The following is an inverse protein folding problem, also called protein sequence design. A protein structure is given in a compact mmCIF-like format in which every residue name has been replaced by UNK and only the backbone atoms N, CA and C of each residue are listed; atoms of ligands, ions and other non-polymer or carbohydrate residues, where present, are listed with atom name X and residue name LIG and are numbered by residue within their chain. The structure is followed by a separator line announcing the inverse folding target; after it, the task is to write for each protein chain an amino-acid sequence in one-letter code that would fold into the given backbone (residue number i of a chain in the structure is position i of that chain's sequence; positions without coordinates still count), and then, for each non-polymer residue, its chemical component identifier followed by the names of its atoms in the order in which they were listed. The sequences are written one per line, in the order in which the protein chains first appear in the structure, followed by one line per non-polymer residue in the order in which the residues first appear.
data_IF_625913655236
#
_entry.id   IF_625913655236
#
_cell.length_a   1.000
_cell.length_b   1.000
_cell.length_c   1.000
_cell.angle_alpha   90.00
_cell.angle_beta   90.00
_cell.angle_gamma   90.00
#
_symmetry.space_group_name_H-M   'P 1'
#
loop_
_entity.id
_entity.type
_entity.pdbx_description
1 polymer ?
#
# COMPACT_ATOMS: atom_id res chain seq x y z
N UNK A 1 -10.68 -19.52 23.67
CA UNK A 1 -10.86 -17.78 22.97
C UNK A 1 -9.80 -17.35 21.96
N UNK A 2 -10.36 -17.26 20.72
CA UNK A 2 -9.57 -16.80 19.65
C UNK A 2 -9.89 -15.31 19.96
N UNK A 3 -8.35 -14.97 20.09
CA UNK A 3 -8.17 -13.26 20.18
C UNK A 3 -8.30 -12.61 18.77
N UNK A 4 -9.61 -12.38 18.18
CA UNK A 4 -9.64 -11.35 16.95
C UNK A 4 -8.54 -10.38 16.64
N UNK A 5 -7.88 -10.32 15.61
CA UNK A 5 -6.74 -9.67 15.13
C UNK A 5 -7.16 -8.32 15.05
N UNK A 6 -6.56 -7.10 16.33
CA UNK A 6 -6.94 -6.17 16.16
C UNK A 6 -7.44 -4.96 15.12
N UNK A 7 -8.16 -4.96 15.52
CA UNK A 7 -8.54 -3.79 14.02
C UNK A 7 -8.36 -2.21 14.20
N UNK A 8 -6.83 -1.72 15.07
CA UNK A 8 -6.61 -0.60 15.64
C UNK A 8 -4.82 -0.43 14.83
N UNK A 9 -5.25 0.57 13.56
CA UNK A 9 -4.54 1.36 13.01
C UNK A 9 -4.65 2.57 14.17
N UNK A 10 -3.16 2.85 14.79
CA UNK A 10 -3.05 3.60 16.03
C UNK A 10 -2.64 4.89 14.96
N UNK A 11 -3.76 5.46 15.38
CA UNK A 11 -3.99 7.13 15.27
C UNK A 11 -2.89 8.02 15.15
N UNK A 12 -2.29 7.61 16.54
CA UNK A 12 -0.45 8.31 16.61
C UNK A 12 0.60 8.00 16.12
N UNK A 13 0.45 7.16 15.00
CA UNK A 13 1.54 6.57 14.06
C UNK A 13 1.28 7.45 12.91
N UNK A 14 0.06 8.50 12.70
CA UNK A 14 -0.11 9.05 11.66
C UNK A 14 0.62 10.53 11.86
N UNK A 15 1.31 10.75 12.98
CA UNK A 15 2.06 11.81 13.10
C UNK A 15 3.24 11.87 13.41
N UNK A 16 3.88 12.37 11.88
CA UNK A 16 5.35 12.04 11.87
C UNK A 16 6.07 13.07 12.58
N UNK A 17 6.91 12.90 13.74
CA UNK A 17 8.01 13.62 14.40
C UNK A 17 8.77 14.32 13.58
N UNK A 18 9.07 15.45 13.40
CA UNK A 18 10.48 15.43 12.19
C UNK A 18 11.06 15.95 12.50
N UNK A 19 11.59 16.02 14.02
CA UNK A 19 12.66 15.99 15.14
C UNK A 19 12.46 14.95 15.38
N UNK A 20 12.16 13.77 15.68
CA UNK A 20 12.51 12.50 16.56
C UNK A 20 13.79 11.83 16.08
N UNK A 21 14.49 11.00 16.79
CA UNK A 21 16.16 10.34 16.45
C UNK A 21 15.85 9.46 14.91
N UNK A 22 16.79 9.54 14.53
CA UNK A 22 16.51 8.49 13.22
C UNK A 22 16.25 7.05 12.88
N UNK A 23 16.52 6.26 14.11
CA UNK A 23 16.02 4.89 14.85
C UNK A 23 14.67 5.16 15.00
N UNK A 24 14.27 6.11 15.56
CA UNK A 24 12.80 6.07 15.87
C UNK A 24 11.84 6.62 15.06
N UNK A 25 12.26 7.24 13.87
CA UNK A 25 11.76 7.58 12.76
C UNK A 25 11.26 6.52 11.87
N UNK A 26 12.69 5.82 11.51
CA UNK A 26 12.51 4.55 10.76
C UNK A 26 11.73 2.97 11.31
N UNK A 27 11.67 3.33 12.76
CA UNK A 27 10.75 2.11 13.94
C UNK A 27 9.40 3.04 13.09
N UNK A 28 8.74 4.13 13.57
CA UNK A 28 7.63 4.84 13.20
C UNK A 28 7.25 4.54 11.80
N UNK A 29 8.10 4.56 10.49
CA UNK A 29 7.80 4.27 9.38
C UNK A 29 7.59 2.34 9.28
N UNK A 30 8.37 1.58 9.42
CA UNK A 30 7.67 0.41 9.82
C UNK A 30 6.78 -0.31 10.07
N UNK A 31 5.94 0.80 11.11
CA UNK A 31 4.97 0.59 11.99
C UNK A 31 4.06 1.07 11.05
N UNK A 32 4.19 2.20 10.11
CA UNK A 32 3.18 2.62 9.50
C UNK A 32 2.83 1.52 8.49
N UNK A 33 3.96 0.90 7.68
CA UNK A 33 4.07 0.36 6.37
C UNK A 33 3.08 -1.24 6.97
N UNK A 34 3.13 -2.07 8.18
CA UNK A 34 2.81 -2.60 8.96
C UNK A 34 1.13 -2.54 9.23
N UNK A 35 0.52 -1.72 9.46
CA UNK A 35 -0.90 -0.98 9.54
C UNK A 35 -1.35 -0.99 8.34
N UNK A 36 -0.62 -0.63 7.52
CA UNK A 36 -1.24 -0.19 5.82
C UNK A 36 -1.55 -1.56 5.30
N UNK A 37 -1.04 -2.59 5.88
CA UNK A 37 -1.18 -4.09 5.67
C UNK A 37 -2.95 -4.57 6.01
N UNK A 38 -3.63 -3.74 6.33
CA UNK A 38 -5.05 -3.83 7.05
C UNK A 38 -5.87 -3.26 5.66
N UNK A 39 -6.11 -4.22 5.11
CA UNK A 39 -7.56 -4.46 3.85
C UNK A 39 -8.95 -3.78 4.77
N UNK A 40 -8.85 -2.75 3.80
CA UNK A 40 -10.93 -2.65 3.84
C UNK A 40 -12.01 -3.13 2.67
N UNK A 41 -12.84 -3.34 2.88
CA UNK A 41 -13.59 -3.40 2.07
C UNK A 41 -14.67 -2.08 1.50
N UNK A 42 -14.15 -2.16 0.18
CA UNK A 42 -14.59 -0.92 -1.06
C UNK A 42 -15.98 -1.61 -1.44
N UNK A 43 -16.00 -2.42 -2.17
CA UNK A 43 -17.07 -3.12 -2.57
C UNK A 43 -18.13 -3.20 -2.15
N UNK A 44 -18.14 -4.54 -0.86
CA UNK A 44 -19.26 -4.83 -0.21
C UNK A 44 -19.72 -4.17 0.73
N UNK A 45 -19.15 -3.52 1.52
CA UNK A 45 -19.16 -2.50 2.80
C UNK A 45 -18.50 -1.11 2.56
N UNK A 46 -19.01 -0.15 1.36
CA UNK A 46 -18.43 1.09 1.11
C UNK A 46 -18.51 2.14 2.61
N UNK A 47 -19.88 1.94 3.14
CA UNK A 47 -19.73 2.70 4.46
C UNK A 47 -19.67 2.56 5.60
N UNK A 48 -18.56 1.05 5.63
CA UNK A 48 -18.13 0.20 6.74
C UNK A 48 -16.65 1.10 7.14
N UNK A 49 -16.08 1.23 8.25
CA UNK A 49 -14.70 1.22 8.63
C UNK A 49 -14.58 2.64 7.81
N UNK A 50 -15.34 3.72 7.80
CA UNK A 50 -14.80 5.29 7.45
C UNK A 50 -13.47 5.95 8.10
N UNK A 51 -13.68 5.93 9.16
CA UNK A 51 -12.76 6.53 10.62
C UNK A 51 -11.56 5.82 9.48
N UNK A 52 -11.37 4.51 9.81
CA UNK A 52 -10.20 3.72 9.93
C UNK A 52 -9.86 3.71 8.16
N UNK A 53 -10.81 3.73 6.94
CA UNK A 53 -10.30 4.30 5.90
C UNK A 53 -9.31 5.65 5.48
N UNK A 54 -10.09 6.49 6.25
CA UNK A 54 -9.20 7.56 6.27
C UNK A 54 -8.08 7.65 6.76
N UNK A 55 -7.82 6.94 8.15
CA UNK A 55 -6.76 7.30 9.12
C UNK A 55 -5.64 6.55 8.07
N UNK A 56 -5.94 5.12 7.33
CA UNK A 56 -5.02 4.14 6.27
C UNK A 56 -4.78 5.35 5.08
N UNK A 57 -5.72 6.05 4.58
CA UNK A 57 -5.18 6.58 3.61
C UNK A 57 -4.34 7.66 3.65
N UNK A 58 -4.56 8.58 4.62
CA UNK A 58 -3.57 9.84 5.65
C UNK A 58 -2.68 9.08 5.69
N UNK A 59 -1.91 8.17 6.70
CA UNK A 59 -1.12 7.43 6.59
C UNK A 59 -0.08 6.91 5.36
N UNK A 60 -0.65 6.44 4.54
CA UNK A 60 -0.08 6.83 2.64
C UNK A 60 0.34 7.51 2.39
N UNK A 61 -0.74 8.48 2.42
CA UNK A 61 -0.17 10.02 1.83
C UNK A 61 1.01 10.95 2.56
N UNK A 62 1.02 10.31 3.78
CA UNK A 62 2.56 10.87 4.72
C UNK A 62 3.42 10.07 4.33
N UNK A 63 3.32 8.27 3.99
CA UNK A 63 4.34 8.04 4.07
C UNK A 63 5.11 8.42 2.23
N UNK A 64 4.56 9.23 1.53
CA UNK A 64 4.78 9.00 0.30
C UNK A 64 5.37 10.61 0.50
N UNK A 65 4.83 11.40 1.19
CA UNK A 65 5.35 12.80 0.90
C UNK A 65 7.10 12.65 1.87
N UNK A 66 6.95 11.61 2.80
CA UNK A 66 8.09 11.27 3.59
C UNK A 66 9.02 10.78 3.00
N UNK A 67 9.31 9.66 2.08
CA UNK A 67 9.91 9.39 1.01
C UNK A 67 10.23 10.01 -0.02
N UNK A 68 9.28 11.41 0.00
CA UNK A 68 9.82 12.28 -1.37
C UNK A 68 10.79 13.59 -1.21
N UNK A 69 10.47 13.64 0.37
CA UNK A 69 10.94 14.91 0.63
C UNK A 69 12.09 14.59 1.34
N UNK A 70 12.45 13.01 2.37
CA UNK A 70 13.50 13.17 2.99
C UNK A 70 14.52 12.27 2.14
N UNK A 71 15.67 12.60 2.80
CA UNK A 71 16.83 11.37 2.10
C UNK A 71 17.35 10.20 3.53
N UNK A 72 18.01 9.37 3.29
CA UNK A 72 18.20 8.06 4.05
C UNK A 72 17.28 7.33 4.83
N UNK A 73 16.02 7.56 4.05
CA UNK A 73 14.32 6.72 4.42
C UNK A 73 14.68 5.04 4.00
N UNK A 74 14.98 4.90 3.27
CA UNK A 74 15.24 3.59 2.66
C UNK A 74 16.08 2.76 3.06
N UNK A 75 16.19 2.04 4.35
CA UNK A 75 17.51 1.65 4.88
C UNK A 75 17.13 0.18 4.99
N UNK A 76 17.81 -1.21 5.10
CA UNK A 76 17.46 -2.46 5.12
C UNK A 76 16.32 -3.10 5.45
N UNK A 77 15.85 -2.26 6.73
CA UNK A 77 14.59 -2.97 7.55
C UNK A 77 13.14 -2.59 6.57
N UNK A 78 13.48 -1.46 5.79
CA UNK A 78 12.22 -1.19 4.75
C UNK A 78 11.55 -2.22 4.00
N UNK A 79 13.07 -2.61 2.82
CA UNK A 79 12.50 -3.70 2.08
C UNK A 79 11.31 -4.35 1.97
N UNK A 80 11.70 -5.06 3.34
CA UNK A 80 10.62 -6.09 3.34
C UNK A 80 9.57 -5.80 4.10
N UNK A 81 9.19 -5.10 4.31
CA UNK A 81 7.96 -4.59 4.79
C UNK A 81 7.48 -3.78 4.03
N UNK A 82 8.01 -2.96 2.97
CA UNK A 82 7.48 -1.81 1.97
C UNK A 82 6.75 -3.41 1.10
N UNK A 83 7.50 -4.10 0.20
CA UNK A 83 7.47 -5.36 -0.92
C UNK A 83 6.18 -6.29 0.13
N UNK A 84 6.17 -6.64 0.66
CA UNK A 84 5.19 -7.11 1.69
C UNK A 84 3.83 -6.13 1.71
N UNK A 85 3.62 -4.73 2.61
CA UNK A 85 2.59 -3.96 2.54
C UNK A 85 2.01 -3.81 0.74
N UNK A 86 3.46 -3.60 -0.05
CA UNK A 86 2.71 -3.50 -1.74
C UNK A 86 1.98 -4.87 -1.84
N UNK A 87 2.63 -5.95 -1.86
CA UNK A 87 2.24 -7.60 -2.10
C UNK A 87 0.55 -7.84 -1.51
N UNK A 88 0.35 -7.24 -0.23
CA UNK A 88 -0.95 -7.33 0.40
C UNK A 88 -1.89 -6.59 -0.16
N UNK A 89 -2.14 -5.47 -0.47
CA UNK A 89 -2.97 -4.27 -0.90
C UNK A 89 -3.01 -4.61 -2.32
N UNK A 90 -2.23 -5.37 -3.26
CA UNK A 90 -2.27 -5.26 -4.77
C UNK A 90 -2.12 -6.94 -5.12
N UNK A 91 -1.41 -7.77 -4.93
CA UNK A 91 -1.86 -8.87 -5.41
C UNK A 91 -3.10 -9.91 -4.94
N UNK A 92 -4.34 -9.66 -5.32
CA UNK A 92 -5.80 -9.92 -5.66
C UNK A 92 -6.21 -10.40 -6.70
N UNK A 93 -7.22 -11.64 -6.72
CA UNK A 93 -7.90 -11.53 -7.72
C UNK A 93 -8.72 -10.68 -8.36
N UNK A 94 -8.95 -10.13 -9.34
CA UNK A 94 -9.19 -9.25 -10.48
C UNK A 94 -11.14 -9.60 -9.96
N UNK A 95 -11.97 -8.82 -9.76
CA UNK A 95 -13.01 -9.56 -10.16
C UNK A 95 -13.31 -9.68 -11.81
N UNK A 96 -14.55 -10.56 -11.74
CA UNK A 96 -14.64 -10.92 -13.18
C UNK A 96 -15.11 -10.02 -14.04
N UNK A 97 -15.33 -10.30 -15.07
CA UNK A 97 -15.31 -9.18 -16.21
C UNK A 97 -17.28 -8.66 -16.25
N UNK A 98 -17.44 -7.55 -16.08
CA UNK A 98 -18.61 -7.26 -16.38
C UNK A 98 -19.27 -6.82 -17.64
N UNK A 99 -17.60 -7.17 -18.97
CA UNK A 99 -18.19 -7.05 -20.06
C UNK A 99 -18.42 -8.19 -20.61
N UNK A 100 -19.60 -8.20 -22.12
CA UNK A 100 -19.89 -9.84 -22.47
C UNK A 100 -18.52 -10.66 -22.98
N UNK A 101 -18.51 -11.73 -23.14
CA UNK A 101 -17.45 -12.56 -23.60
C UNK A 101 -18.12 -13.39 -24.85
N UNK A 102 -17.05 -13.25 -25.88
CA UNK A 102 -17.02 -13.98 -27.14
C UNK A 102 -17.49 -12.69 -28.15
N UNK A 103 -18.76 -13.64 -29.11
CA UNK A 103 -18.93 -13.16 -29.97
C UNK A 103 -19.34 -11.60 -30.19
N UNK A 104 -20.14 -11.20 -29.24
CA UNK A 104 -20.96 -9.89 -28.97
C UNK A 104 -19.90 -8.96 -27.85
N UNK A 105 -18.59 -9.33 -28.22
CA UNK A 105 -17.75 -8.07 -27.33
C UNK A 105 -17.39 -7.20 -28.64
N UNK A 106 -17.54 -6.08 -28.11
CA UNK A 106 -17.09 -5.00 -28.93
C UNK A 106 -16.30 -3.86 -27.86
N UNK A 107 -14.74 -4.03 -27.94
CA UNK A 107 -14.27 -2.97 -27.35
C UNK A 107 -14.31 -1.54 -27.28
N UNK A 108 -14.85 -1.34 -28.37
CA UNK A 108 -15.57 0.70 -28.45
C UNK A 108 -16.64 0.59 -27.32
N UNK A 109 -17.70 -0.29 -27.21
CA UNK A 109 -18.89 -0.28 -26.06
C UNK A 109 -18.73 -0.58 -24.95
N UNK A 110 -17.33 -1.22 -24.29
CA UNK A 110 -16.92 -1.57 -23.07
C UNK A 110 -17.02 -0.17 -22.07
N UNK A 111 -17.84 -0.65 -21.21
CA UNK A 111 -17.86 0.39 -19.96
C UNK A 111 -16.51 0.39 -19.40
N UNK A 112 -15.65 1.28 -18.98
CA UNK A 112 -14.52 1.24 -18.00
C UNK A 112 -14.87 0.89 -16.39
N UNK A 113 -14.81 -0.29 -16.00
CA UNK A 113 -14.89 -1.04 -14.68
C UNK A 113 -13.93 -0.05 -13.65
N UNK A 114 -14.48 0.27 -12.73
CA UNK A 114 -14.04 1.49 -11.63
C UNK A 114 -13.29 0.33 -10.60
N UNK A 115 -12.52 0.60 -9.74
CA UNK A 115 -11.92 0.11 -8.90
C UNK A 115 -12.12 0.88 -7.30
N UNK A 116 -13.34 0.03 -6.87
CA UNK A 116 -13.55 0.55 -5.52
C UNK A 116 -12.62 1.51 -4.97
N UNK A 117 -11.60 0.25 -4.37
CA UNK A 117 -10.34 0.43 -3.31
C UNK A 117 -9.48 1.81 -4.33
N UNK A 118 -9.47 2.14 -5.19
CA UNK A 118 -8.55 3.30 -5.97
C UNK A 118 -8.07 4.21 -4.64
N UNK A 119 -9.02 4.79 -4.04
CA UNK A 119 -7.95 6.01 -3.33
C UNK A 119 -7.08 5.56 -2.03
N UNK A 120 -6.94 3.68 -1.86
CA UNK A 120 -5.97 3.50 -1.36
C UNK A 120 -4.68 2.83 -2.15
N UNK A 121 -5.12 2.66 -2.99
CA UNK A 121 -4.89 1.68 -3.76
C UNK A 121 -3.95 2.72 -5.31
N UNK A 122 -4.24 3.86 -5.35
CA UNK A 122 -3.41 4.63 -6.08
C UNK A 122 -2.47 5.28 -5.35
N UNK A 123 -2.55 5.71 -3.60
CA UNK A 123 -1.18 5.77 -2.71
C UNK A 123 -0.14 4.58 -2.78
N UNK A 124 -0.79 3.46 -2.74
CA UNK A 124 0.13 2.23 -2.81
C UNK A 124 0.86 2.23 -3.68
N UNK A 125 0.66 2.46 -5.21
CA UNK A 125 1.12 2.62 -6.49
C UNK A 125 2.52 3.76 -6.12
N UNK A 126 1.83 4.63 -6.07
CA UNK A 126 2.32 5.96 -5.85
C UNK A 126 3.48 5.76 -4.86
N UNK A 127 3.33 5.11 -3.41
CA UNK A 127 4.88 4.71 -2.68
C UNK A 127 5.49 3.87 -3.00
N UNK A 128 5.07 2.84 -3.94
CA UNK A 128 6.45 1.66 -4.26
C UNK A 128 6.82 2.24 -5.33
N UNK A 129 6.43 3.43 -5.99
CA UNK A 129 7.29 4.28 -7.51
C UNK A 129 8.35 4.56 -6.90
N UNK A 130 7.89 6.06 -5.79
CA UNK A 130 8.46 7.20 -5.03
C UNK A 130 9.84 6.12 -4.55
N UNK A 131 9.65 4.76 -3.97
CA UNK A 131 10.54 4.25 -3.21
C UNK A 131 11.86 3.33 -4.21
N UNK A 132 10.84 2.87 -5.51
CA UNK A 132 11.90 2.82 -6.60
C UNK A 132 12.74 3.62 -7.13
N UNK A 133 11.92 4.90 -7.48
CA UNK A 133 12.76 6.06 -8.29
C UNK A 133 13.70 6.84 -7.12
N UNK A 134 13.77 6.18 -5.62
CA UNK A 134 14.68 7.25 -4.98
C UNK A 134 15.85 7.05 -5.34
N UNK A 135 17.00 7.97 -5.02
CA UNK A 135 18.60 7.74 -5.72
C UNK A 135 19.13 7.19 -4.56
N UNK A 136 18.68 6.77 -2.92
CA UNK A 136 18.83 6.02 -1.84
C UNK A 136 18.59 4.03 -2.07
N UNK A 137 17.52 3.86 -3.30
CA UNK A 137 17.27 2.83 -3.14
C UNK A 137 18.49 1.52 -4.10
N UNK A 138 18.32 0.93 -3.04
CA UNK A 138 19.47 -0.62 -3.49
C UNK A 138 18.88 -1.47 -3.93
N UNK A 139 19.53 -2.08 -5.37
CA UNK A 139 18.76 -2.93 -6.35
C UNK A 139 19.38 -4.47 -5.60
N UNK A 140 20.70 -4.38 -5.36
CA UNK A 140 20.89 -5.60 -4.46
C UNK A 140 20.68 -6.08 -3.14
N UNK A 141 19.99 -4.99 -2.38
CA UNK A 141 18.48 -5.20 -1.06
C UNK A 141 17.67 -5.91 -1.48
N UNK A 142 16.79 -5.13 -2.69
CA UNK A 142 15.71 -5.57 -3.41
C UNK A 142 15.34 -6.60 -3.78
N UNK A 143 16.42 -6.99 -4.67
CA UNK A 143 16.16 -8.26 -5.12
C UNK A 143 16.27 -9.92 -4.69
N UNK A 144 16.69 -9.52 -3.37
CA UNK A 144 15.81 -10.63 -2.29
C UNK A 144 14.81 -10.68 -1.75
N UNK A 145 13.64 -9.86 -2.09
CA UNK A 145 12.20 -9.74 -1.76
C UNK A 145 11.27 -9.30 -3.09
N UNK A 146 12.10 -8.72 -4.07
CA UNK A 146 10.76 -8.61 -5.79
C UNK A 146 12.00 -10.18 -6.12
N UNK A 147 11.57 -11.04 -6.14
CA UNK A 147 11.74 -12.19 -6.87
C UNK A 147 10.70 -12.75 -8.29
N UNK A 148 11.07 -13.39 -8.37
CA UNK A 148 10.65 -13.99 -9.65
C UNK A 148 9.33 -14.29 -9.45
N UNK A 149 8.94 -14.88 -8.19
CA UNK A 149 7.48 -14.62 -7.80
C UNK A 149 6.51 -13.72 -7.97
N UNK A 150 7.37 -12.84 -7.25
CA UNK A 150 6.80 -11.28 -7.16
C UNK A 150 6.21 -10.59 -8.55
N UNK A 151 7.07 -10.78 -9.10
CA UNK A 151 6.74 -10.24 -10.61
C UNK A 151 6.20 -10.92 -11.37
N UNK A 152 5.55 -12.15 -11.03
CA UNK A 152 4.13 -12.92 -11.60
C UNK A 152 3.00 -13.14 -11.11
N UNK A 153 2.78 -11.68 -10.20
CA UNK A 153 1.65 -11.92 -9.09
C UNK A 153 1.05 -10.63 -9.98
#
# INVERSE_FOLDING_TARGET
MAKTPQKYIDPSAAGGRPHAPAAEREQLFVQKLQQCCLLFDFADEPLSDLKWKEVKRAALLEMVEYVTSQRGVITEPIYPEAVNMFAINLFRTLPPSSNPNGAEFDPEEDEPTLEAAWPHLQLVYELFLRLLESPDFQPNIAKKYIDQKFVLQ
#
